data_IF_480262675237
#
_entry.id   IF_480262675237
#
_cell.length_a   1.000
_cell.length_b   1.000
_cell.length_c   1.000
_cell.angle_alpha   90.00
_cell.angle_beta   90.00
_cell.angle_gamma   90.00
#
_symmetry.space_group_name_H-M   'P 1'
#
loop_
_entity.id
_entity.type
_entity.pdbx_description
1 polymer ?
#
# COMPACT_ATOMS: atom_id res chain seq x y z
N UNK A 1 36.96 -24.76 -31.28
CA UNK A 1 37.27 -23.72 -30.46
C UNK A 1 35.97 -22.49 -30.65
N UNK A 2 34.92 -22.50 -31.34
CA UNK A 2 34.20 -21.73 -31.63
C UNK A 2 32.88 -21.94 -30.37
N UNK A 3 32.36 -23.03 -30.56
CA UNK A 3 31.45 -23.72 -29.67
C UNK A 3 31.51 -23.57 -28.12
N UNK A 4 32.68 -23.35 -27.40
CA UNK A 4 32.83 -23.59 -26.12
C UNK A 4 32.78 -22.14 -25.80
N UNK A 5 33.10 -20.99 -26.26
CA UNK A 5 33.01 -19.78 -26.17
C UNK A 5 32.20 -19.74 -25.94
N UNK A 6 30.94 -19.93 -26.83
CA UNK A 6 29.07 -19.62 -27.46
C UNK A 6 28.57 -20.18 -26.62
N UNK A 7 29.05 -21.25 -25.08
CA UNK A 7 28.43 -22.01 -24.34
C UNK A 7 28.74 -21.13 -23.12
N UNK A 8 30.05 -20.53 -22.62
CA UNK A 8 30.32 -19.72 -21.79
C UNK A 8 29.39 -18.52 -21.74
N UNK A 9 29.75 -17.41 -23.19
CA UNK A 9 28.92 -16.52 -22.92
C UNK A 9 27.21 -16.65 -22.59
N UNK A 10 26.70 -17.89 -23.38
CA UNK A 10 25.24 -18.17 -22.92
C UNK A 10 25.23 -18.17 -21.82
N UNK A 11 25.99 -18.86 -20.52
CA UNK A 11 26.04 -18.84 -19.07
C UNK A 11 26.35 -17.99 -18.27
N UNK A 12 27.03 -17.18 -18.96
CA UNK A 12 27.32 -15.35 -17.84
C UNK A 12 26.40 -14.87 -18.52
N UNK A 13 25.63 -15.15 -19.36
CA UNK A 13 24.69 -14.52 -19.86
C UNK A 13 23.23 -14.38 -18.89
N UNK A 14 23.02 -15.82 -18.58
CA UNK A 14 22.08 -16.48 -17.82
C UNK A 14 22.33 -16.32 -16.30
N UNK A 15 23.79 -16.18 -16.04
CA UNK A 15 24.15 -15.76 -14.23
C UNK A 15 23.97 -14.41 -14.11
N UNK A 16 24.01 -13.91 -15.06
CA UNK A 16 24.14 -11.85 -15.07
C UNK A 16 22.10 -11.68 -14.87
N UNK A 17 21.58 -12.49 -15.02
CA UNK A 17 19.91 -12.29 -15.03
C UNK A 17 19.29 -12.62 -13.99
N UNK A 18 20.13 -12.94 -13.01
CA UNK A 18 19.59 -13.54 -11.41
C UNK A 18 19.65 -12.46 -10.60
N UNK A 19 20.21 -11.51 -10.63
CA UNK A 19 20.44 -9.98 -9.91
C UNK A 19 19.40 -9.04 -10.06
N UNK A 20 18.36 -9.72 -9.20
CA UNK A 20 17.67 -8.59 -8.49
C UNK A 20 16.76 -9.07 -7.76
N UNK A 21 16.82 -9.92 -6.61
CA UNK A 21 16.21 -10.57 -5.28
C UNK A 21 15.09 -8.89 -4.90
N UNK A 22 14.72 -7.86 -5.40
CA UNK A 22 13.84 -7.04 -4.68
C UNK A 22 13.12 -7.70 -3.88
N UNK A 23 13.12 -7.46 -2.69
CA UNK A 23 12.73 -8.12 -1.70
C UNK A 23 10.70 -7.83 -1.63
N UNK A 24 10.06 -8.33 -2.69
CA UNK A 24 8.76 -8.04 -2.54
C UNK A 24 8.26 -8.37 -1.33
N UNK A 25 7.48 -7.57 -0.47
CA UNK A 25 6.69 -7.04 0.78
C UNK A 25 5.14 -7.47 0.57
N UNK A 26 4.98 -8.11 1.41
CA UNK A 26 3.20 -7.53 1.71
C UNK A 26 2.72 -5.97 1.59
N UNK A 27 1.54 -5.74 0.75
CA UNK A 27 1.66 -3.88 1.32
C UNK A 27 0.92 -3.88 2.58
N UNK A 28 1.61 -3.03 2.91
CA UNK A 28 1.28 -2.15 4.64
C UNK A 28 0.83 -1.03 4.75
N UNK A 29 0.24 -0.60 5.50
CA UNK A 29 -0.76 0.69 5.58
C UNK A 29 -0.41 1.21 7.06
N UNK A 30 -0.06 3.00 7.07
CA UNK A 30 0.01 3.61 8.28
C UNK A 30 -0.82 4.61 8.45
N UNK A 31 -1.64 5.56 9.43
CA UNK A 31 -2.37 6.36 9.56
C UNK A 31 -1.89 7.54 9.99
N UNK A 32 -2.02 9.06 10.02
CA UNK A 32 -1.59 9.71 10.33
C UNK A 32 -3.22 10.57 10.37
N UNK A 33 -3.35 10.68 11.73
CA UNK A 33 -4.41 11.86 11.83
C UNK A 33 -4.07 12.45 13.32
N UNK A 34 -4.90 13.38 13.98
CA UNK A 34 -5.25 13.58 15.23
C UNK A 34 -5.38 12.74 15.87
N UNK A 35 -5.33 12.37 17.23
CA UNK A 35 -5.43 11.38 18.26
C UNK A 35 -7.01 12.00 19.22
N UNK A 36 -7.03 13.27 19.36
CA UNK A 36 -8.30 13.70 20.01
C UNK A 36 -8.73 15.07 18.84
N UNK A 37 -9.50 15.13 18.76
CA UNK A 37 -10.72 16.32 18.24
C UNK A 37 -11.82 16.87 19.08
N UNK A 38 -12.08 18.19 18.63
CA UNK A 38 -13.47 18.61 19.09
C UNK A 38 -14.33 18.28 18.10
N UNK A 39 -15.77 17.72 18.73
CA UNK A 39 -17.08 17.38 18.27
C UNK A 39 -17.22 18.45 17.40
N UNK A 40 -18.03 17.83 16.24
CA UNK A 40 -18.37 18.60 15.72
C UNK A 40 -17.08 18.91 13.92
N UNK A 41 -16.00 18.71 14.73
CA UNK A 41 -14.41 19.22 13.62
C UNK A 41 -14.43 18.45 12.22
N UNK A 42 -14.50 19.15 11.26
CA UNK A 42 -13.88 18.09 10.19
C UNK A 42 -12.69 18.27 10.16
N UNK A 43 -11.95 17.31 10.36
CA UNK A 43 -10.30 16.59 9.73
C UNK A 43 -9.99 15.64 8.54
N UNK A 44 -9.02 15.54 7.57
CA UNK A 44 -8.24 14.85 7.06
C UNK A 44 -7.40 13.91 7.87
N UNK A 45 -7.54 12.76 7.40
CA UNK A 45 -6.95 11.34 7.51
C UNK A 45 -6.23 11.17 6.83
N UNK A 46 -4.86 10.85 7.18
CA UNK A 46 -3.90 10.46 5.69
C UNK A 46 -3.36 8.63 5.69
N UNK A 47 -3.38 7.94 5.02
CA UNK A 47 -3.42 6.80 4.98
C UNK A 47 -2.02 6.64 3.67
N UNK A 48 -0.83 6.40 4.55
CA UNK A 48 -0.02 5.95 3.61
C UNK A 48 0.11 4.80 3.48
N UNK A 49 0.46 4.37 1.82
CA UNK A 49 0.44 2.54 1.58
C UNK A 49 2.34 2.16 1.78
N UNK A 50 2.73 1.69 1.46
CA UNK A 50 4.19 1.17 1.59
C UNK A 50 4.05 -0.14 0.91
N UNK A 51 4.86 -0.32 -0.32
CA UNK A 51 4.68 -1.82 -1.05
C UNK A 51 6.11 -1.82 -1.83
N UNK A 52 7.18 -2.99 -1.47
CA UNK A 52 7.72 -2.69 -2.86
C UNK A 52 7.64 -3.54 -3.79
N UNK A 53 7.53 -2.76 -4.96
CA UNK A 53 6.95 -2.82 -6.61
C UNK A 53 5.46 -2.38 -6.89
N UNK A 54 6.13 -1.65 -7.97
CA UNK A 54 5.04 -1.04 -8.46
C UNK A 54 5.05 -0.72 -10.21
N UNK A 55 4.72 -2.11 -10.92
CA UNK A 55 4.80 -2.29 -12.20
C UNK A 55 3.56 -2.64 -12.62
N UNK A 56 3.76 -3.24 -14.22
CA UNK A 56 2.46 -3.72 -14.61
C UNK A 56 2.07 -4.94 -14.03
N UNK A 57 2.78 -5.76 -13.55
CA UNK A 57 2.65 -7.83 -13.11
C UNK A 57 2.60 -7.60 -11.89
N UNK A 58 3.01 -6.21 -11.17
CA UNK A 58 3.13 -6.15 -9.44
C UNK A 58 3.08 -4.92 -9.20
N UNK A 59 1.98 -4.71 -8.41
CA UNK A 59 1.44 -3.83 -7.50
C UNK A 59 0.74 -4.04 -6.38
N UNK A 60 0.15 -2.71 -5.57
CA UNK A 60 -0.96 -2.52 -5.10
C UNK A 60 -2.10 -2.39 -5.38
N UNK A 61 -2.97 -3.45 -5.61
CA UNK A 61 -4.64 -3.63 -6.15
C UNK A 61 -5.43 -3.04 -5.61
N UNK A 62 -5.53 -2.94 -4.28
CA UNK A 62 -6.49 -2.02 -3.60
C UNK A 62 -5.70 -1.76 -2.39
N UNK A 63 -6.68 -0.28 -1.70
CA UNK A 63 -6.78 -0.19 -0.25
C UNK A 63 -7.85 0.02 -0.03
N UNK A 64 -8.47 -0.10 0.95
CA UNK A 64 -9.98 -0.07 2.13
C UNK A 64 -9.87 0.64 3.35
N UNK A 65 -10.36 1.53 3.71
CA UNK A 65 -10.71 2.25 4.85
C UNK A 65 -12.11 1.88 5.81
N UNK A 66 -12.20 1.62 6.59
CA UNK A 66 -13.52 1.89 7.54
C UNK A 66 -12.97 2.95 8.82
N UNK A 67 -13.99 2.82 9.33
CA UNK A 67 -14.53 3.59 10.30
C UNK A 67 -15.65 3.23 11.23
N UNK A 68 -15.44 3.28 12.22
CA UNK A 68 -16.42 2.00 12.57
C UNK A 68 -16.79 0.94 12.49
N UNK A 69 -15.88 0.09 11.79
CA UNK A 69 -16.28 -1.10 11.33
C UNK A 69 -16.70 -0.83 9.49
N UNK A 70 -17.37 0.36 9.49
CA UNK A 70 -17.90 0.66 8.08
C UNK A 70 -17.10 0.98 6.72
N UNK A 71 -17.59 1.11 5.66
CA UNK A 71 -16.06 0.90 4.85
C UNK A 71 -16.79 2.28 3.80
N UNK A 72 -15.89 3.38 4.14
CA UNK A 72 -15.27 4.47 4.07
C UNK A 72 -15.45 5.28 2.44
N UNK A 73 -14.02 4.45 2.01
CA UNK A 73 -13.24 4.98 1.17
C UNK A 73 -12.62 3.35 0.68
N UNK A 74 -12.61 3.19 -0.98
CA UNK A 74 -12.22 2.02 -1.41
C UNK A 74 -11.62 2.58 -2.71
N UNK A 75 -9.82 2.59 -3.14
CA UNK A 75 -9.30 2.49 -4.23
C UNK A 75 -9.10 1.29 -4.88
N UNK A 76 -9.68 1.24 -5.79
CA UNK A 76 -9.31 -0.34 -6.68
C UNK A 76 -8.07 0.07 -7.94
N UNK A 77 -6.97 -0.46 -7.88
CA UNK A 77 -5.80 -0.12 -9.18
C UNK A 77 -5.72 -1.40 -9.78
N UNK A 78 -5.46 -1.25 -11.18
CA UNK A 78 -5.03 -2.25 -12.12
C UNK A 78 -3.63 -1.85 -12.66
N UNK A 79 -3.26 -3.02 -13.49
CA UNK A 79 -1.94 -2.81 -14.33
C UNK A 79 -1.81 -1.69 -14.99
N UNK A 80 -2.90 -0.91 -15.44
CA UNK A 80 -3.34 0.18 -16.61
C UNK A 80 -3.48 1.32 -15.90
N UNK A 81 -3.85 1.46 -14.34
CA UNK A 81 -4.24 2.72 -13.90
C UNK A 81 -3.66 1.88 -11.78
N UNK A 82 -2.57 1.82 -11.90
CA UNK A 82 -1.25 1.68 -10.93
C UNK A 82 -1.27 2.90 -9.86
N UNK A 83 -0.82 2.79 -8.69
CA UNK A 83 -0.78 3.87 -7.72
C UNK A 83 0.63 4.29 -8.65
N UNK A 84 1.04 6.15 -7.85
CA UNK A 84 1.61 6.74 -8.53
C UNK A 84 3.03 5.82 -8.28
N UNK A 85 3.27 5.26 -7.35
CA UNK A 85 4.39 5.01 -6.77
C UNK A 85 4.31 3.69 -5.61
N UNK A 86 5.54 2.81 -5.44
CA UNK A 86 5.76 1.87 -4.10
C UNK A 86 5.21 2.51 -2.66
N UNK A 87 5.48 3.84 -2.70
CA UNK A 87 4.84 4.57 -1.51
C UNK A 87 4.15 5.36 -2.25
N UNK A 88 2.40 5.46 -1.16
CA UNK A 88 1.78 6.54 -2.18
C UNK A 88 0.56 6.93 -0.77
N UNK A 89 0.10 7.84 -0.87
CA UNK A 89 -0.92 8.31 0.27
C UNK A 89 -2.44 8.54 -0.55
N UNK A 90 -3.27 8.31 0.62
CA UNK A 90 -4.77 8.37 0.10
C UNK A 90 -5.27 9.58 1.43
N UNK A 91 -6.36 10.44 0.95
CA UNK A 91 -6.73 11.26 1.80
C UNK A 91 -8.29 11.06 1.88
N UNK A 92 -8.73 10.90 3.81
CA UNK A 92 -10.29 11.07 3.50
C UNK A 92 -10.41 12.08 4.14
N UNK A 93 -11.93 13.11 4.23
CA UNK A 93 -12.46 13.66 5.02
C UNK A 93 -13.52 13.14 6.16
N UNK A 94 -13.16 13.19 6.79
CA UNK A 94 -14.28 13.08 8.39
C UNK A 94 -14.99 13.88 9.01
N UNK A 95 -16.31 14.11 9.00
CA UNK A 95 -17.10 15.00 9.99
C UNK A 95 -16.76 14.16 11.57
N UNK A 96 -16.44 14.63 12.90
CA UNK A 96 -16.24 13.65 14.18
C UNK A 96 -17.03 14.39 14.67
N UNK A 97 -17.69 13.11 15.21
CA UNK A 97 -19.48 13.99 15.82
C UNK A 97 -19.37 12.84 17.00
N UNK A 98 -18.36 11.71 17.04
CA UNK A 98 -18.22 10.76 17.55
C UNK A 98 -16.84 10.05 18.07
N UNK A 99 -16.30 9.36 18.96
CA UNK A 99 -15.31 8.59 19.21
C UNK A 99 -14.95 7.67 17.56
N UNK A 100 -13.88 7.62 17.00
CA UNK A 100 -13.93 6.52 15.71
C UNK A 100 -12.73 5.97 15.75
N UNK A 101 -12.91 4.60 15.42
CA UNK A 101 -11.79 3.33 15.20
C UNK A 101 -12.06 3.66 13.83
N UNK A 102 -10.25 3.96 13.07
CA UNK A 102 -10.11 3.54 11.58
C UNK A 102 -9.65 2.88 11.39
N UNK A 103 -9.62 2.02 10.53
CA UNK A 103 -9.10 0.86 9.90
C UNK A 103 -8.76 1.45 8.69
N UNK A 104 -7.34 0.90 8.24
CA UNK A 104 -6.62 0.63 6.63
C UNK A 104 -6.18 -0.66 6.57
N UNK A 105 -6.40 -1.22 5.33
CA UNK A 105 -5.82 -1.74 4.90
C UNK A 105 -5.08 -2.07 3.26
N UNK A 106 -4.14 -2.55 2.89
CA UNK A 106 -3.60 -2.43 1.55
C UNK A 106 -3.38 -3.88 1.00
N UNK A 107 -3.69 -4.44 0.00
CA UNK A 107 -3.25 -5.41 -0.70
C UNK A 107 -2.47 -5.22 -2.05
N UNK A 108 -1.68 -6.28 -1.98
CA UNK A 108 -0.65 -6.44 -3.35
C UNK A 108 -1.17 -7.62 -4.13
N UNK A 109 -1.53 -7.05 -5.41
CA UNK A 109 -1.66 -8.06 -6.43
C UNK A 109 -0.93 -10.00 -6.59
N UNK A 110 -0.04 -9.99 -5.60
CA UNK A 110 1.27 -10.72 -5.98
C UNK A 110 1.11 -11.57 -4.52
N UNK A 111 1.61 -10.56 -3.32
CA UNK A 111 1.62 -10.99 -2.47
C UNK A 111 0.79 -10.83 -1.29
N UNK A 112 -0.15 -9.85 -1.16
CA UNK A 112 -1.18 -10.14 -0.47
C UNK A 112 -0.72 -8.65 0.21
N UNK A 113 -1.95 -8.77 1.58
CA UNK A 113 -1.99 -7.59 2.96
C UNK A 113 -0.74 -8.17 3.94
N UNK A 114 -0.28 -7.20 4.36
CA UNK A 114 0.38 -6.97 6.21
C UNK A 114 -0.25 -7.64 6.81
N UNK A 115 -1.54 -7.18 6.66
CA UNK A 115 -2.53 -7.02 7.70
C UNK A 115 -3.28 -5.35 7.80
N UNK A 116 -4.11 -5.05 8.53
CA UNK A 116 -5.27 -3.50 8.64
C UNK A 116 -4.34 -2.72 10.01
N UNK A 117 -4.24 -1.96 9.92
CA UNK A 117 -3.42 -0.85 10.63
C UNK A 117 -5.07 -0.36 11.04
N UNK A 118 -5.05 0.22 12.68
CA UNK A 118 -5.98 0.81 13.26
C UNK A 118 -5.70 2.35 13.94
N UNK A 119 -6.56 3.08 14.29
CA UNK A 119 -5.79 4.36 14.57
C UNK A 119 -7.37 4.72 15.19
N UNK A 120 -7.38 5.12 16.36
CA UNK A 120 -7.86 5.68 17.12
C UNK A 120 -8.15 7.23 17.51
N UNK A 121 -9.64 7.87 17.80
CA UNK A 121 -9.33 9.38 17.76
C UNK A 121 -11.01 9.22 18.98
N UNK A 122 -10.14 10.07 20.19
CA UNK A 122 -11.22 10.51 20.71
C UNK A 122 -11.83 11.86 20.29
N UNK A 123 -12.76 11.94 20.79
CA UNK A 123 -13.62 13.25 21.03
C UNK A 123 -13.79 13.95 22.44
N UNK A 124 -13.82 15.56 22.54
CA UNK A 124 -13.70 16.46 23.41
C UNK A 124 -14.86 17.53 22.98
N UNK A 125 -15.34 17.73 23.68
CA UNK A 125 -16.29 18.79 23.77
C UNK A 125 -15.90 20.31 23.62
#
# INVERSE_FOLDING_TARGET
MKMRFFKIILLVILISLSGRIVFANKSSTSIEAPPIVQRGSEIVVKIQVNHKGNNFLHYTNWLRVLVNQKEVARWEFSSGNRPEGEVFTREIKLKVTEDLEITAEANCNRHGSAGPTTFKISVKE
#
